data_IF_423939340050
#
_entry.id   IF_423939340050
#
_cell.length_a   1.000
_cell.length_b   1.000
_cell.length_c   1.000
_cell.angle_alpha   90.00
_cell.angle_beta   90.00
_cell.angle_gamma   90.00
#
_symmetry.space_group_name_H-M   'P 1'
#
loop_
_entity.id
_entity.type
_entity.pdbx_description
1 polymer ?
#
# COMPACT_ATOMS: atom_id res chain seq x y z
N UNK A 1 20.30 -25.45 -9.09
CA UNK A 1 20.00 -25.66 -7.33
C UNK A 1 19.86 -24.04 -7.31
N UNK A 2 17.92 -23.38 -6.73
CA UNK A 2 18.65 -21.95 -6.61
C UNK A 2 18.72 -21.96 -5.02
N UNK A 3 19.46 -21.65 -4.40
CA UNK A 3 19.66 -21.75 -2.77
C UNK A 3 18.69 -20.61 -2.50
N UNK A 4 17.53 -20.67 -2.28
CA UNK A 4 16.81 -19.41 -1.79
C UNK A 4 16.82 -19.19 0.20
N UNK A 5 17.11 -17.96 -0.25
CA UNK A 5 17.42 -17.73 1.32
C UNK A 5 17.02 -18.02 2.29
N UNK A 6 15.75 -18.37 1.94
CA UNK A 6 14.15 -18.34 2.70
C UNK A 6 14.69 -20.14 2.90
N UNK A 7 15.05 -20.69 4.02
CA UNK A 7 14.86 -22.06 4.28
C UNK A 7 13.68 -22.78 4.24
N UNK A 8 13.18 -24.39 3.84
CA UNK A 8 12.36 -24.94 4.35
C UNK A 8 11.99 -24.49 5.68
N UNK A 9 12.29 -24.76 6.94
CA UNK A 9 11.85 -24.76 8.01
C UNK A 9 11.77 -23.12 8.23
N UNK A 10 12.02 -22.14 7.65
CA UNK A 10 11.55 -21.09 7.98
C UNK A 10 10.25 -20.82 7.49
N UNK A 11 10.34 -21.49 5.69
CA UNK A 11 8.89 -21.90 5.36
C UNK A 11 7.61 -22.14 6.20
N UNK A 12 7.67 -23.03 6.54
CA UNK A 12 7.35 -24.46 7.44
C UNK A 12 6.66 -23.96 8.83
N UNK A 13 7.32 -22.46 9.50
CA UNK A 13 7.28 -21.79 10.49
C UNK A 13 6.45 -20.56 10.16
N UNK A 14 6.54 -20.19 8.76
CA UNK A 14 5.62 -18.79 8.35
C UNK A 14 4.17 -19.33 8.72
N UNK A 15 4.27 -20.60 7.90
CA UNK A 15 2.77 -21.14 7.72
C UNK A 15 2.19 -21.78 9.20
N UNK A 16 2.94 -22.21 9.73
CA UNK A 16 2.22 -22.63 11.14
C UNK A 16 2.20 -21.23 12.15
N UNK A 17 2.98 -19.85 11.86
CA UNK A 17 2.69 -19.00 12.47
C UNK A 17 1.21 -18.01 12.64
N UNK A 18 0.77 -18.30 10.59
CA UNK A 18 -0.15 -17.12 10.33
C UNK A 18 0.22 -15.81 10.43
N UNK A 19 0.88 -15.57 10.50
CA UNK A 19 1.72 -14.04 10.90
C UNK A 19 2.87 -13.86 10.61
N UNK A 20 3.74 -12.53 10.96
CA UNK A 20 4.68 -12.41 11.09
C UNK A 20 6.04 -13.27 11.86
N UNK A 21 7.07 -13.76 11.26
CA UNK A 21 7.72 -14.82 12.53
C UNK A 21 8.86 -13.60 12.54
N UNK A 22 9.36 -13.54 14.30
CA UNK A 22 10.32 -13.02 14.65
C UNK A 22 11.44 -13.87 14.75
N UNK A 23 12.86 -13.43 14.23
CA UNK A 23 13.93 -13.65 13.87
C UNK A 23 15.39 -13.23 15.09
N UNK A 24 15.52 -13.84 15.86
CA UNK A 24 16.76 -13.40 16.47
C UNK A 24 18.37 -13.44 15.79
N UNK A 25 19.35 -12.30 15.31
CA UNK A 25 19.73 -12.69 14.37
C UNK A 25 21.22 -11.69 15.48
N UNK A 26 22.42 -11.75 14.75
CA UNK A 26 23.67 -11.71 15.31
C UNK A 26 23.41 -10.06 15.95
N UNK A 27 22.84 -8.83 14.59
CA UNK A 27 22.60 -7.62 14.91
C UNK A 27 21.06 -7.23 15.81
N UNK A 28 20.68 -7.71 15.93
CA UNK A 28 19.18 -7.22 16.18
C UNK A 28 18.13 -8.68 16.19
N UNK A 29 17.02 -7.67 16.11
CA UNK A 29 15.46 -8.34 15.68
C UNK A 29 15.24 -8.08 14.35
N UNK A 30 14.81 -9.65 13.55
CA UNK A 30 13.95 -9.41 12.46
C UNK A 30 13.00 -9.82 12.83
N UNK A 31 12.22 -9.11 11.51
CA UNK A 31 10.82 -9.71 11.36
C UNK A 31 10.32 -10.23 9.91
N UNK A 32 10.12 -11.80 9.48
CA UNK A 32 9.98 -12.11 8.19
C UNK A 32 8.52 -12.51 8.27
N UNK A 33 7.77 -12.28 6.57
CA UNK A 33 6.62 -12.65 6.63
C UNK A 33 6.69 -12.71 5.03
N UNK A 34 5.85 -13.23 4.62
CA UNK A 34 4.88 -13.75 3.57
C UNK A 34 4.75 -11.93 3.01
N UNK A 35 5.15 -11.56 1.51
CA UNK A 35 4.63 -10.42 0.93
C UNK A 35 2.93 -10.17 1.04
N UNK A 36 2.39 -11.40 0.54
CA UNK A 36 0.43 -11.08 0.70
C UNK A 36 0.15 -10.36 2.42
N UNK A 37 0.75 -11.19 3.18
CA UNK A 37 0.97 -10.84 4.34
C UNK A 37 0.91 -9.32 4.59
N UNK A 38 2.44 -8.65 4.35
CA UNK A 38 2.50 -7.89 4.16
C UNK A 38 1.93 -6.82 3.88
N UNK A 39 1.16 -6.78 2.40
CA UNK A 39 0.41 -5.86 1.58
C UNK A 39 -1.05 -5.76 2.42
N UNK A 40 -1.60 -7.20 2.86
CA UNK A 40 -2.65 -7.03 3.45
C UNK A 40 -2.35 -6.10 5.41
N UNK A 41 -1.64 -6.43 5.49
CA UNK A 41 -1.38 -5.62 6.78
C UNK A 41 -0.74 -3.81 6.66
N UNK A 42 -0.56 -3.08 5.28
CA UNK A 42 -0.61 -1.96 5.07
C UNK A 42 -1.83 -1.45 4.42
N UNK A 43 -2.67 -2.21 4.65
CA UNK A 43 -4.31 -2.13 3.61
C UNK A 43 -3.91 -1.71 2.11
N UNK A 44 -3.12 -2.52 1.61
CA UNK A 44 -2.79 -2.18 0.22
C UNK A 44 -3.46 -3.50 -0.20
N UNK A 45 -4.78 -3.31 -0.64
CA UNK A 45 -5.13 -4.21 -1.63
C UNK A 45 -4.18 -4.08 -3.23
N UNK A 46 -4.49 -4.79 -4.09
CA UNK A 46 -4.00 -4.20 -5.60
C UNK A 46 -5.10 -4.02 -6.47
N UNK A 47 -5.71 -3.78 -5.80
CA UNK A 47 -6.67 -2.75 -6.27
C UNK A 47 -7.08 -1.44 -5.92
N UNK A 48 -6.18 -1.33 -4.41
CA UNK A 48 -6.50 0.24 -3.73
C UNK A 48 -5.24 0.93 -4.53
N UNK A 49 -4.37 -0.05 -5.23
CA UNK A 49 -2.92 0.22 -5.77
C UNK A 49 -3.00 1.12 -7.22
N UNK A 50 -3.98 -0.12 -7.66
CA UNK A 50 -4.45 0.21 -9.06
C UNK A 50 -5.35 1.48 -9.36
N UNK A 51 -6.15 1.57 -8.18
CA UNK A 51 -7.27 2.95 -8.06
C UNK A 51 -6.38 4.26 -7.81
N UNK A 52 -5.45 3.69 -6.71
CA UNK A 52 -4.56 4.76 -6.63
C UNK A 52 -4.13 5.58 -7.54
N UNK A 53 -3.22 4.57 -8.41
CA UNK A 53 -2.33 5.06 -9.79
C UNK A 53 -3.69 5.52 -10.72
N UNK A 54 -4.62 5.27 -10.98
CA UNK A 54 -5.44 5.70 -11.76
C UNK A 54 -6.07 7.02 -11.43
N UNK A 55 -6.24 7.31 -10.21
CA UNK A 55 -6.65 8.25 -9.45
C UNK A 55 -5.55 9.58 -9.90
N UNK A 56 -4.08 9.34 -9.47
CA UNK A 56 -2.64 9.95 -9.93
C UNK A 56 -2.93 10.38 -11.40
N UNK A 57 -2.90 9.25 -12.41
CA UNK A 57 -3.04 9.53 -13.30
C UNK A 57 -4.14 10.42 -14.23
N UNK A 58 -5.25 10.51 -13.91
CA UNK A 58 -6.40 10.89 -13.77
C UNK A 58 -5.92 12.68 -13.48
N UNK A 59 -5.50 13.08 -12.28
CA UNK A 59 -5.27 14.27 -11.66
C UNK A 59 -4.24 14.78 -13.01
N UNK A 60 -2.90 14.18 -13.10
CA UNK A 60 -2.01 15.12 -14.32
C UNK A 60 -2.90 15.14 -15.86
N UNK A 61 -3.69 14.19 -16.42
CA UNK A 61 -4.57 14.38 -17.61
C UNK A 61 -5.07 16.05 -16.75
N UNK A 62 -5.73 15.91 -16.01
CA UNK A 62 -6.54 16.96 -15.37
C UNK A 62 -5.53 18.33 -15.74
N UNK A 63 -4.21 18.44 -14.90
CA UNK A 63 -3.29 19.82 -15.21
C UNK A 63 -3.00 20.47 -16.45
N UNK A 64 -2.56 18.62 -17.16
CA UNK A 64 -1.89 19.06 -18.64
C UNK A 64 -3.41 19.89 -19.40
N UNK A 65 -4.44 19.06 -19.34
CA UNK A 65 -5.45 19.93 -19.99
C UNK A 65 -6.00 20.69 -19.34
N UNK A 66 -5.30 21.25 -18.23
CA UNK A 66 -6.15 22.99 -17.67
C UNK A 66 -7.41 23.01 -16.84
N UNK A 67 -7.52 21.68 -16.72
CA UNK A 67 -8.63 21.31 -16.15
C UNK A 67 -8.56 21.66 -14.33
N UNK A 68 -8.06 22.50 -14.04
CA UNK A 68 -7.48 22.86 -12.62
C UNK A 68 -8.82 24.20 -11.99
N UNK A 69 -9.40 23.45 -11.14
CA UNK A 69 -10.03 24.80 -10.31
C UNK A 69 -9.45 25.44 -8.79
N UNK A 70 -9.33 26.43 -8.83
CA UNK A 70 -8.95 27.75 -8.02
C UNK A 70 -8.98 27.38 -6.21
N UNK A 71 -8.55 27.27 -5.22
CA UNK A 71 -8.52 27.06 -3.99
C UNK A 71 -9.50 27.99 -3.62
N UNK A 72 -10.09 28.37 -3.82
CA UNK A 72 -11.19 29.67 -3.23
C UNK A 72 -12.48 28.87 -4.46
N UNK A 73 -12.53 28.60 -5.72
CA UNK A 73 -13.56 28.28 -6.15
C UNK A 73 -14.05 26.65 -5.76
N UNK A 74 -13.21 26.17 -5.22
CA UNK A 74 -13.14 24.72 -5.14
C UNK A 74 -13.86 24.54 -3.14
N UNK A 75 -13.42 25.75 -2.83
CA UNK A 75 -14.30 25.66 -1.37
C UNK A 75 -15.52 26.34 -1.64
N UNK A 76 -16.03 27.37 -2.43
CA UNK A 76 -16.90 27.45 -2.79
C UNK A 76 -18.30 26.63 -2.90
N UNK A 77 -17.79 26.04 -4.16
CA UNK A 77 -18.48 24.77 -4.16
C UNK A 77 -18.39 23.92 -3.67
N UNK A 78 -17.61 23.02 -2.59
CA UNK A 78 -17.82 22.62 -1.36
C UNK A 78 -18.59 22.97 -0.14
N UNK A 79 -19.34 24.51 0.00
CA UNK A 79 -19.60 25.36 0.77
C UNK A 79 -21.10 24.77 0.30
N UNK A 80 -21.14 25.04 -0.89
CA UNK A 80 -22.22 25.10 -1.78
C UNK A 80 -23.03 23.70 -1.74
N UNK A 81 -22.43 23.01 -1.89
CA UNK A 81 -22.80 21.34 -1.95
C UNK A 81 -23.11 21.12 -0.13
N UNK A 82 -22.69 21.46 0.96
CA UNK A 82 -22.96 21.24 2.31
C UNK A 82 -23.66 22.10 3.07
N UNK A 83 -24.32 23.18 2.36
CA UNK A 83 -24.87 24.19 3.15
C UNK A 83 -26.47 23.72 3.43
N UNK A 84 -26.45 22.54 4.18
CA UNK A 84 -27.66 22.77 4.62
C UNK A 84 -27.81 22.76 6.39
#
# INVERSE_FOLDING_TARGET
>A
MSDSPITPETELALEQAGGPLEIIGQRGKYVVMRTDVYDAMLGVSDDDAAETLATVRRGLADVDAGRTVGEAEAFARLRSRYAS
#
